data_IF_372481062878
#
_entry.id   IF_372481062878
#
_cell.length_a   1.000
_cell.length_b   1.000
_cell.length_c   1.000
_cell.angle_alpha   90.00
_cell.angle_beta   90.00
_cell.angle_gamma   90.00
#
_symmetry.space_group_name_H-M   'P 1'
#
loop_
_entity.id
_entity.type
_entity.pdbx_description
1 polymer ?
#
# COMPACT_ATOMS: atom_id res chain seq x y z
N UNK A 1 35.25 -0.28 -12.63
CA UNK A 1 34.29 -0.98 -11.36
C UNK A 1 32.96 -0.99 -11.40
N UNK A 2 32.19 0.25 -12.45
CA UNK A 2 31.11 1.01 -12.71
C UNK A 2 30.15 -0.23 -13.95
N UNK A 3 30.93 -0.96 -14.38
CA UNK A 3 30.28 -1.53 -15.96
C UNK A 3 29.43 -2.86 -15.35
N UNK A 4 29.73 -3.64 -14.26
CA UNK A 4 29.16 -4.27 -13.67
C UNK A 4 27.38 -4.00 -13.61
N UNK A 5 27.45 -2.65 -13.00
CA UNK A 5 26.26 -2.18 -12.08
C UNK A 5 25.38 -1.58 -12.80
N UNK A 6 25.82 -0.92 -14.43
CA UNK A 6 25.21 -0.66 -15.11
C UNK A 6 23.90 -0.56 -15.68
N UNK A 7 23.34 -2.12 -15.90
CA UNK A 7 21.67 -2.66 -15.66
C UNK A 7 20.98 -2.03 -14.37
N UNK A 8 21.57 -1.89 -12.98
CA UNK A 8 20.68 -0.87 -12.31
C UNK A 8 21.03 0.33 -12.28
N UNK A 9 21.64 0.89 -12.94
CA UNK A 9 22.14 2.43 -12.70
C UNK A 9 21.58 2.69 -13.70
N UNK A 10 20.99 2.50 -14.89
CA UNK A 10 20.30 2.57 -16.04
C UNK A 10 18.71 3.43 -15.99
N UNK A 11 18.34 4.81 -16.28
CA UNK A 11 16.76 4.50 -16.04
C UNK A 11 16.28 3.80 -16.69
N UNK A 12 14.88 4.05 -15.93
CA UNK A 12 13.84 3.15 -16.73
C UNK A 12 12.14 4.08 -16.32
N UNK A 13 11.12 3.70 -17.75
CA UNK A 13 9.71 4.45 -17.99
C UNK A 13 9.46 3.20 -16.66
N UNK A 14 8.61 3.97 -16.18
CA UNK A 14 7.46 2.91 -15.37
C UNK A 14 6.20 3.82 -15.18
N UNK A 15 5.81 3.53 -16.92
CA UNK A 15 4.35 4.05 -17.65
C UNK A 15 4.75 5.85 -17.83
N UNK A 16 4.47 6.66 -17.36
CA UNK A 16 4.64 7.97 -17.39
C UNK A 16 5.51 8.68 -16.41
N UNK A 17 6.31 7.73 -15.40
CA UNK A 17 7.00 8.45 -14.41
C UNK A 17 8.37 7.59 -14.77
N UNK A 18 9.20 8.57 -15.01
CA UNK A 18 10.72 8.30 -15.28
C UNK A 18 11.77 8.48 -14.03
N UNK A 19 12.19 7.35 -13.86
CA UNK A 19 12.97 6.87 -12.56
C UNK A 19 14.68 7.01 -13.23
N UNK A 20 15.66 7.23 -12.34
CA UNK A 20 16.69 7.44 -12.84
C UNK A 20 17.50 6.45 -12.63
N UNK A 21 17.33 5.35 -12.17
CA UNK A 21 17.95 4.19 -11.88
C UNK A 21 16.46 3.09 -11.46
N UNK A 22 17.17 1.68 -11.19
CA UNK A 22 16.32 0.78 -10.75
C UNK A 22 16.44 0.52 -9.50
N UNK A 23 17.14 1.39 -8.58
CA UNK A 23 17.33 1.26 -7.10
C UNK A 23 16.01 1.58 -6.58
N UNK A 24 15.17 1.50 -5.90
CA UNK A 24 14.09 2.00 -4.67
C UNK A 24 14.13 1.66 -3.51
N UNK A 25 13.22 2.04 -2.59
CA UNK A 25 13.29 1.75 -1.05
C UNK A 25 11.65 1.17 -0.74
N UNK A 26 11.52 -0.04 -0.67
CA UNK A 26 10.45 -0.69 -0.43
C UNK A 26 10.00 0.17 1.13
N UNK A 27 8.64 -0.31 1.01
CA UNK A 27 7.78 0.19 2.24
C UNK A 27 8.32 -0.44 3.64
N UNK A 28 8.96 0.59 4.52
CA UNK A 28 9.06 -0.16 6.04
C UNK A 28 8.74 0.47 7.12
N UNK A 29 8.34 -0.23 7.49
CA UNK A 29 7.56 0.19 9.00
C UNK A 29 8.83 0.45 10.08
N UNK A 30 9.12 1.76 9.75
CA UNK A 30 10.09 2.14 10.67
C UNK A 30 9.87 2.69 12.49
N UNK A 31 8.23 2.46 12.72
CA UNK A 31 7.99 3.15 14.00
C UNK A 31 8.09 4.87 14.12
N UNK A 32 8.64 5.11 13.16
CA UNK A 32 8.59 6.98 12.95
C UNK A 32 6.89 7.16 12.29
N UNK A 33 6.15 6.33 11.88
CA UNK A 33 4.55 6.57 11.82
C UNK A 33 3.80 7.21 12.40
N UNK A 34 3.91 7.76 13.34
CA UNK A 34 3.37 9.07 14.20
C UNK A 34 3.40 10.45 14.01
N UNK A 35 2.28 11.16 13.85
CA UNK A 35 2.34 12.81 13.68
C UNK A 35 3.56 13.64 14.49
N UNK A 36 4.29 13.29 15.33
CA UNK A 36 5.11 13.52 16.46
C UNK A 36 6.28 13.27 16.15
N UNK A 37 6.17 12.14 14.91
CA UNK A 37 7.84 11.74 14.51
C UNK A 37 7.87 12.39 12.97
N UNK A 38 7.29 12.78 12.36
CA UNK A 38 6.94 13.25 11.03
C UNK A 38 8.40 14.01 10.53
N UNK A 39 8.98 14.57 11.26
CA UNK A 39 10.06 15.52 10.98
C UNK A 39 11.54 13.98 11.09
N UNK A 40 11.82 13.45 11.96
CA UNK A 40 12.24 12.01 11.70
C UNK A 40 12.10 11.15 10.04
N UNK A 41 10.59 11.11 10.40
CA UNK A 41 10.14 10.31 9.16
C UNK A 41 11.08 10.96 7.65
N UNK A 42 10.53 12.53 8.07
CA UNK A 42 10.71 13.23 6.43
C UNK A 42 13.11 12.96 6.23
N UNK A 43 13.56 13.12 7.43
CA UNK A 43 14.45 13.23 7.44
C UNK A 43 15.00 11.89 7.02
N UNK A 44 14.43 10.31 7.36
CA UNK A 44 14.63 8.95 6.53
C UNK A 44 14.36 9.08 5.77
N UNK A 45 13.33 9.42 4.70
CA UNK A 45 13.18 9.29 3.56
C UNK A 45 14.13 10.16 2.65
N UNK A 46 14.38 11.34 3.33
CA UNK A 46 15.86 12.22 2.26
C UNK A 46 16.92 11.45 2.43
N UNK A 47 17.45 10.74 3.67
CA UNK A 47 18.53 10.25 3.56
C UNK A 47 18.74 8.91 2.36
N UNK A 48 17.62 8.45 2.42
CA UNK A 48 17.54 7.49 1.33
C UNK A 48 17.38 7.58 0.10
N UNK A 49 16.93 9.29 -0.42
CA UNK A 49 16.92 10.02 -1.43
C UNK A 49 18.21 10.46 -2.23
N UNK A 50 19.49 11.27 -0.97
CA UNK A 50 20.48 11.39 -1.07
C UNK A 50 21.69 10.34 -1.15
N UNK A 51 21.10 9.29 -0.72
CA UNK A 51 22.05 7.81 -1.22
C UNK A 51 21.84 7.55 -3.11
N UNK A 52 20.91 7.88 -3.51
CA UNK A 52 20.99 7.65 -4.50
C UNK A 52 19.85 6.90 -5.33
N UNK A 53 18.86 6.37 -4.23
CA UNK A 53 17.37 5.44 -5.25
C UNK A 53 16.58 6.94 -5.76
N UNK A 54 15.95 6.20 -6.35
CA UNK A 54 14.97 6.90 -7.64
C UNK A 54 13.30 6.79 -7.48
N UNK A 55 13.21 5.69 -6.38
CA UNK A 55 12.18 6.02 -5.71
C UNK A 55 11.90 5.34 -4.05
N UNK A 56 11.26 6.11 -3.35
CA UNK A 56 10.96 5.70 -1.75
C UNK A 56 9.58 5.27 -1.65
N UNK A 57 9.21 4.31 -0.78
CA UNK A 57 7.96 3.67 -0.59
C UNK A 57 7.82 4.23 1.07
N UNK A 58 6.55 4.87 1.16
CA UNK A 58 6.54 5.80 2.36
C UNK A 58 5.54 4.50 2.69
N UNK A 59 5.98 3.55 4.39
CA UNK A 59 4.79 2.89 4.78
C UNK A 59 3.13 3.46 5.03
N UNK A 60 2.31 2.99 4.81
CA UNK A 60 1.43 3.37 5.03
C UNK A 60 1.09 3.30 6.89
N UNK A 61 0.99 4.58 7.72
CA UNK A 61 1.07 4.85 8.93
C UNK A 61 -0.66 4.43 9.42
N UNK A 62 -1.66 4.89 8.68
CA UNK A 62 -2.80 4.51 8.97
C UNK A 62 -2.57 2.78 9.58
N UNK A 63 -1.50 1.91 9.53
CA UNK A 63 -1.66 0.68 9.87
C UNK A 63 -0.59 0.17 11.18
N UNK A 64 0.45 1.08 11.48
CA UNK A 64 0.95 0.80 12.92
C UNK A 64 0.69 1.15 14.40
N UNK A 65 -0.36 2.05 14.18
CA UNK A 65 -0.55 2.40 15.53
C UNK A 65 -2.02 2.89 15.93
N UNK A 66 -2.53 3.22 15.11
CA UNK A 66 -4.25 3.93 15.70
C UNK A 66 -5.43 2.57 15.19
N UNK A 67 -5.17 1.86 14.73
CA UNK A 67 -5.36 0.85 13.96
C UNK A 67 -6.64 -0.09 14.86
N UNK A 68 -6.01 0.41 16.41
CA UNK A 68 -6.70 -0.68 17.46
C UNK A 68 -7.71 0.25 17.80
N UNK A 69 -8.16 1.25 17.38
CA UNK A 69 -9.46 1.94 17.48
C UNK A 69 -10.21 2.46 16.51
N UNK A 70 -10.10 2.61 15.81
CA UNK A 70 -11.16 2.80 14.67
C UNK A 70 -11.09 2.00 13.21
N UNK A 71 -11.63 1.15 13.05
CA UNK A 71 -12.72 0.39 12.02
C UNK A 71 -12.45 0.58 10.18
N UNK A 72 -11.61 1.40 9.61
CA UNK A 72 -10.85 1.55 8.70
C UNK A 72 -9.69 1.72 8.28
N UNK A 73 -9.09 0.42 7.56
CA UNK A 73 -7.88 -0.24 7.70
C UNK A 73 -7.05 0.63 6.14
N UNK A 74 -7.83 1.12 5.37
CA UNK A 74 -6.84 1.90 4.63
C UNK A 74 -6.80 3.11 5.35
N UNK A 75 -5.67 4.44 4.85
CA UNK A 75 -5.32 5.23 5.35
C UNK A 75 -7.42 5.98 4.63
N UNK A 76 -7.85 6.62 6.16
CA UNK A 76 -9.58 6.38 5.92
C UNK A 76 -9.65 7.78 4.35
N UNK A 77 -10.77 7.64 3.95
CA UNK A 77 -11.24 8.69 2.95
C UNK A 77 -10.95 9.86 3.75
N UNK A 78 -11.02 9.92 4.96
CA UNK A 78 -10.87 10.86 6.10
C UNK A 78 -9.62 11.28 6.45
N UNK A 79 -8.25 10.48 6.03
CA UNK A 79 -7.24 10.88 6.16
C UNK A 79 -6.67 12.31 5.99
N UNK A 80 -5.96 12.93 6.41
CA UNK A 80 -5.08 14.34 5.91
C UNK A 80 -4.32 14.09 5.52
N UNK A 81 -4.21 13.43 3.64
CA UNK A 81 -2.92 13.74 3.37
C UNK A 81 -1.57 14.79 3.26
N UNK A 82 -2.44 15.35 3.76
CA UNK A 82 -1.67 16.97 3.83
C UNK A 82 -0.24 16.74 4.64
N UNK A 83 -0.70 15.80 5.69
CA UNK A 83 0.31 15.52 6.46
C UNK A 83 1.66 15.08 5.93
N UNK A 84 1.46 14.73 4.95
CA UNK A 84 2.82 14.04 4.09
C UNK A 84 3.74 15.38 3.71
N UNK A 85 3.08 16.60 3.42
CA UNK A 85 3.76 17.43 2.62
C UNK A 85 5.63 17.39 3.41
N UNK A 86 5.59 17.87 4.48
CA UNK A 86 6.86 17.81 4.62
C UNK A 86 7.70 16.69 4.17
N UNK A 87 7.27 15.34 4.14
CA UNK A 87 8.32 14.12 3.52
C UNK A 87 8.17 14.57 2.10
N UNK A 88 7.51 14.99 1.53
CA UNK A 88 7.29 14.91 -0.45
C UNK A 88 8.27 16.36 -0.31
N UNK A 89 8.35 17.29 0.45
CA UNK A 89 9.20 18.50 0.30
C UNK A 89 10.75 18.05 1.02
N UNK A 90 11.13 17.43 2.00
CA UNK A 90 12.22 16.56 1.59
C UNK A 90 13.22 15.87 0.79
N UNK A 91 11.99 15.30 -0.01
CA UNK A 91 12.84 14.32 -0.80
C UNK A 91 12.72 14.93 -2.01
N UNK A 92 12.06 15.92 -2.46
CA UNK A 92 12.06 16.75 -3.75
C UNK A 92 13.05 17.61 -3.63
N UNK A 93 14.09 17.44 -2.95
CA UNK A 93 15.55 18.25 -3.41
C UNK A 93 16.15 17.05 -3.89
N UNK A 94 16.07 15.87 -4.11
CA UNK A 94 16.90 14.98 -4.91
C UNK A 94 16.12 14.49 -6.43
N UNK A 95 16.49 13.84 -7.39
CA UNK A 95 15.56 13.11 -8.55
C UNK A 95 15.76 12.16 -7.85
N UNK A 96 14.19 11.66 -6.78
CA UNK A 96 13.88 11.09 -6.57
C UNK A 96 12.43 10.96 -6.30
N UNK A 97 11.54 10.02 -6.57
CA UNK A 97 9.93 9.48 -6.69
C UNK A 97 9.78 9.32 -5.35
N UNK A 98 8.12 9.56 -5.32
CA UNK A 98 7.94 9.43 -3.90
C UNK A 98 6.32 8.40 -3.96
N UNK A 99 6.34 7.50 -3.53
CA UNK A 99 5.01 6.60 -3.35
C UNK A 99 4.41 6.37 -2.06
N UNK A 100 3.41 5.99 -2.25
CA UNK A 100 2.92 5.60 -0.56
C UNK A 100 2.21 4.08 -0.79
N UNK A 101 2.52 3.05 -0.07
CA UNK A 101 2.28 1.67 0.14
C UNK A 101 0.38 2.12 0.88
N UNK A 102 -0.20 1.52 0.12
CA UNK A 102 -1.86 1.28 0.59
C UNK A 102 -2.10 -0.02 0.63
N UNK A 103 -2.69 -0.62 1.91
CA UNK A 103 -2.84 -2.00 2.25
C UNK A 103 -4.55 -1.94 3.04
N UNK A 104 -5.08 -2.96 3.17
CA UNK A 104 -5.78 -3.36 3.84
C UNK A 104 -5.23 -4.64 4.57
N UNK A 105 -5.35 -4.87 6.09
CA UNK A 105 -5.00 -6.06 6.84
C UNK A 105 -5.67 -7.10 6.63
N UNK A 106 -7.18 -6.87 6.24
CA UNK A 106 -8.13 -7.68 6.13
C UNK A 106 -8.33 -8.40 7.39
N UNK A 107 -8.02 -9.44 7.49
CA UNK A 107 -8.13 -10.74 9.11
C UNK A 107 -7.49 -10.30 9.88
N UNK A 108 -6.60 -9.65 10.06
CA UNK A 108 -5.46 -8.75 11.29
C UNK A 108 -6.22 -7.53 12.05
N UNK A 109 -7.85 -6.79 11.14
CA UNK A 109 -7.66 -5.73 11.51
C UNK A 109 -8.52 -5.39 12.31
N UNK A 110 -8.25 -4.61 13.08
CA UNK A 110 -8.59 -4.37 14.95
C UNK A 110 -10.51 -4.00 14.76
N UNK A 111 -11.00 -4.21 14.05
CA UNK A 111 -12.00 -4.21 13.60
C UNK A 111 -13.21 -5.03 14.50
N UNK A 112 -14.61 -4.39 14.67
CA UNK A 112 -15.48 -5.75 15.50
C UNK A 112 -15.78 -6.90 14.27
N UNK A 113 -15.87 -6.59 13.04
CA UNK A 113 -15.82 -7.84 12.11
C UNK A 113 -14.72 -7.56 10.79
N UNK A 114 -13.22 -8.53 11.30
CA UNK A 114 -12.16 -8.30 10.26
C UNK A 114 -12.66 -9.32 9.01
N UNK A 115 -12.66 -9.00 8.33
CA UNK A 115 -12.77 -9.66 6.71
C UNK A 115 -11.25 -10.73 6.11
N UNK A 116 -11.68 -11.18 5.10
CA UNK A 116 -10.62 -12.35 4.64
C UNK A 116 -11.46 -12.66 3.36
N UNK A 117 -10.78 -13.82 2.95
CA UNK A 117 -11.48 -14.39 1.08
C UNK A 117 -12.40 -15.24 1.79
N UNK A 118 -11.82 -15.88 2.83
CA UNK A 118 -12.96 -17.33 3.69
C UNK A 118 -13.23 -17.05 4.89
N UNK A 119 -14.04 -16.96 6.03
CA UNK A 119 -13.75 -17.04 7.22
C UNK A 119 -12.78 -18.32 8.02
N UNK A 120 -12.43 -17.60 9.35
CA UNK A 120 -11.85 -17.85 9.74
C UNK A 120 -11.31 -17.47 11.31
N UNK A 121 -9.86 -18.04 12.16
CA UNK A 121 -9.64 -17.26 13.07
C UNK A 121 -8.15 -16.77 12.81
N UNK A 122 -7.63 -15.76 13.10
CA UNK A 122 -6.70 -15.21 12.81
C UNK A 122 -5.60 -15.58 14.11
N UNK A 123 -5.00 -16.07 13.29
CA UNK A 123 -3.95 -16.70 14.54
C UNK A 123 -2.69 -15.55 15.41
N UNK A 124 -2.70 -14.15 14.99
CA UNK A 124 -2.40 -13.34 15.28
C UNK A 124 -3.15 -12.60 16.39
N UNK A 125 -4.35 -12.20 16.15
CA UNK A 125 -5.57 -12.13 16.91
C UNK A 125 -6.00 -12.55 17.72
N UNK A 126 -6.23 -13.94 17.31
CA UNK A 126 -7.11 -14.51 18.31
C UNK A 126 -8.75 -14.29 17.85
N UNK A 127 -8.79 -13.26 16.95
CA UNK A 127 -10.17 -12.75 16.59
C UNK A 127 -10.92 -14.04 15.40
N UNK A 128 -12.02 -14.10 15.27
CA UNK A 128 -13.05 -14.66 14.53
C UNK A 128 -12.94 -13.77 13.23
N UNK A 129 -12.63 -13.65 11.73
CA UNK A 129 -12.75 -13.14 10.60
C UNK A 129 -13.83 -13.43 9.59
N UNK A 130 -14.81 -13.13 9.20
CA UNK A 130 -15.51 -13.20 8.06
C UNK A 130 -15.39 -13.59 6.67
N UNK A 131 -15.87 -14.11 5.88
CA UNK A 131 -15.65 -14.40 4.26
C UNK A 131 -16.19 -12.75 4.06
N UNK A 132 -15.61 -11.64 3.49
CA UNK A 132 -16.22 -10.57 2.57
C UNK A 132 -16.95 -11.41 1.53
N UNK A 133 -18.32 -10.56 1.85
CA UNK A 133 -19.38 -10.27 0.83
C UNK A 133 -18.90 -9.51 -0.28
N UNK A 134 -19.27 -9.76 -1.53
CA UNK A 134 -19.21 -8.57 -2.57
C UNK A 134 -19.25 -7.19 -2.56
N UNK A 135 -20.08 -6.88 -1.80
CA UNK A 135 -20.17 -5.16 -1.65
C UNK A 135 -19.23 -4.44 -0.73
N UNK A 136 -18.40 -5.72 0.27
CA UNK A 136 -17.23 -5.20 1.35
C UNK A 136 -16.25 -5.11 -0.07
N UNK A 137 -15.95 -5.95 -0.65
CA UNK A 137 -14.91 -6.37 -1.73
C UNK A 137 -14.96 -4.74 -2.29
N UNK A 138 -16.21 -4.12 -3.07
CA UNK A 138 -16.54 -3.34 -4.16
C UNK A 138 -16.03 -1.90 -3.17
N UNK A 139 -16.59 -1.93 -1.85
CA UNK A 139 -16.37 -0.96 -0.77
C UNK A 139 -14.85 -0.65 -1.12
N UNK A 140 -13.82 -1.95 -0.31
CA UNK A 140 -12.27 -1.84 -0.30
C UNK A 140 -11.84 -1.47 -1.62
N UNK A 141 -12.15 -1.56 -3.08
CA UNK A 141 -11.91 -1.32 -3.96
C UNK A 141 -12.10 0.28 -4.39
N UNK A 142 -12.91 0.86 -3.98
CA UNK A 142 -13.51 2.13 -4.34
C UNK A 142 -12.39 2.80 -3.11
N UNK A 143 -12.29 2.59 -1.83
CA UNK A 143 -11.35 2.76 -1.22
C UNK A 143 -9.96 3.04 -1.61
N UNK A 144 -9.35 2.17 -2.18
CA UNK A 144 -8.27 2.21 -2.42
C UNK A 144 -7.91 2.97 -3.66
N UNK A 145 -8.96 3.35 -4.44
CA UNK A 145 -8.93 4.14 -5.26
C UNK A 145 -9.14 5.60 -4.82
N UNK A 146 -9.77 5.96 -4.02
CA UNK A 146 -9.95 7.32 -3.18
C UNK A 146 -8.55 7.19 -2.71
N UNK A 147 -8.31 6.74 -1.80
CA UNK A 147 -7.17 6.84 -1.15
C UNK A 147 -5.57 7.11 -2.54
N UNK A 148 -6.07 6.52 -3.53
CA UNK A 148 -4.92 6.27 -4.47
C UNK A 148 -5.16 8.31 -5.10
N UNK A 149 -6.04 8.54 -4.94
CA UNK A 149 -6.70 10.00 -5.88
C UNK A 149 -6.18 11.18 -4.93
N UNK A 150 -6.06 11.00 -3.63
CA UNK A 150 -5.99 12.13 -2.27
C UNK A 150 -4.87 12.01 -2.26
N UNK A 151 -3.80 10.82 -2.11
CA UNK A 151 -2.12 10.90 -2.76
C UNK A 151 -1.73 11.66 -3.74
N UNK A 152 -2.11 11.20 -4.82
CA UNK A 152 -1.96 12.35 -6.28
C UNK A 152 -2.36 13.49 -5.98
N UNK A 153 -3.14 13.98 -5.34
CA UNK A 153 -3.83 15.48 -4.86
C UNK A 153 -2.77 16.50 -4.03
N UNK A 154 -2.32 15.40 -3.62
CA UNK A 154 -1.07 16.13 -2.10
C UNK A 154 0.51 16.22 -2.76
N UNK A 155 0.35 15.46 -3.86
CA UNK A 155 1.70 15.23 -4.36
C UNK A 155 2.78 14.29 -4.74
N UNK A 156 2.54 12.80 -4.55
CA UNK A 156 3.00 11.47 -4.79
C UNK A 156 3.01 11.23 -6.11
N UNK A 157 3.99 10.66 -6.58
CA UNK A 157 4.11 10.13 -8.08
C UNK A 157 3.45 8.89 -8.68
N UNK A 158 3.33 8.10 -7.42
CA UNK A 158 2.74 7.00 -7.41
C UNK A 158 2.14 6.00 -6.27
N UNK A 159 1.26 5.30 -6.06
CA UNK A 159 0.60 4.39 -4.87
C UNK A 159 0.99 3.36 -5.40
N UNK A 160 1.87 2.34 -4.17
CA UNK A 160 1.85 1.10 -4.33
C UNK A 160 0.86 0.55 -3.32
N UNK A 161 0.12 -1.13 -4.28
CA UNK A 161 -0.90 -1.73 -3.77
C UNK A 161 -0.47 -3.13 -3.11
N UNK A 162 -0.33 -3.15 -1.39
CA UNK A 162 -0.10 -4.01 -0.89
C UNK A 162 -0.80 -5.44 -1.31
N UNK A 163 0.16 -6.28 -2.18
CA UNK A 163 -1.07 -7.72 -2.31
C UNK A 163 -0.12 -9.52 -1.55
N UNK A 164 0.33 -8.85 -0.67
CA UNK A 164 1.42 -9.24 -0.02
C UNK A 164 1.00 -9.75 1.35
N UNK A 165 1.56 -11.11 1.64
CA UNK A 165 1.63 -11.49 3.56
C UNK A 165 0.39 -11.96 4.15
N UNK A 166 -0.18 -10.75 4.87
CA UNK A 166 -1.61 -10.97 5.53
C UNK A 166 -2.49 -10.02 4.72
N UNK A 167 -2.15 -9.30 3.62
CA UNK A 167 -3.02 -8.31 3.10
C UNK A 167 -4.45 -8.83 2.80
N UNK A 168 -5.87 -7.95 2.51
CA UNK A 168 -6.83 -8.57 2.04
C UNK A 168 -6.68 -9.59 0.81
N UNK A 169 -6.46 -8.68 0.12
CA UNK A 169 -6.00 -8.87 -1.33
C UNK A 169 -5.27 -10.25 -1.83
N UNK A 170 -4.14 -10.29 -0.44
CA UNK A 170 -3.00 -11.51 -0.50
C UNK A 170 -4.13 -12.47 -0.52
N UNK A 171 -4.95 -12.67 0.47
CA UNK A 171 -6.09 -13.66 1.21
C UNK A 171 -6.76 -13.99 -0.17
N UNK A 172 -7.20 -13.50 -1.33
CA UNK A 172 -7.71 -13.56 -2.66
C UNK A 172 -6.95 -14.04 -3.47
N UNK A 173 -5.56 -13.91 -3.43
CA UNK A 173 -5.11 -14.52 -4.34
C UNK A 173 -4.40 -15.69 -4.25
N UNK A 174 -4.19 -16.05 -3.12
CA UNK A 174 -3.62 -17.33 -2.27
C UNK A 174 -4.76 -18.63 -2.55
N UNK A 175 -4.45 -19.32 -3.62
CA UNK A 175 -5.27 -20.41 -3.72
C UNK A 175 -5.51 -21.92 -2.73
N UNK A 176 -3.94 -21.72 -1.63
CA UNK A 176 -4.36 -22.37 -0.44
C UNK A 176 -5.52 -21.77 0.36
N UNK A 177 -5.40 -20.90 0.62
CA UNK A 177 -6.59 -19.69 1.63
C UNK A 177 -8.15 -19.65 0.54
N UNK A 178 -7.80 -19.07 -0.73
CA UNK A 178 -8.82 -18.57 -0.63
C UNK A 178 -9.74 -19.83 -1.98
N UNK A 179 -10.97 -20.35 -1.08
CA UNK A 179 -11.61 -21.69 -1.42
C UNK A 179 -12.85 -21.53 -1.98
N UNK A 180 -12.87 -19.67 -2.39
CA UNK A 180 -14.46 -19.36 -3.01
C UNK A 180 -15.01 -19.83 -4.22
N UNK A 181 -16.48 -20.13 -4.29
CA UNK A 181 -16.72 -20.90 -5.48
C UNK A 181 -17.83 -19.79 -6.76
N UNK A 182 -17.69 -18.45 -5.84
CA UNK A 182 -18.03 -17.52 -6.44
C UNK A 182 -17.26 -16.90 -7.51
N UNK A 183 -17.82 -15.34 -8.30
CA UNK A 183 -16.90 -14.99 -9.01
C UNK A 183 -15.12 -14.22 -8.31
N UNK A 184 -14.91 -14.63 -7.47
CA UNK A 184 -13.75 -13.92 -6.57
C UNK A 184 -13.21 -14.88 -6.00
N UNK A 185 -13.06 -16.04 -6.14
CA UNK A 185 -12.22 -17.24 -5.69
C UNK A 185 -12.40 -18.89 -7.03
N UNK A 186 -13.45 -19.04 -7.88
CA UNK A 186 -14.15 -20.45 -8.63
C UNK A 186 -12.85 -20.30 -9.43
N UNK A 187 -11.45 -19.98 -9.48
CA UNK A 187 -10.25 -20.13 -10.83
C UNK A 187 -9.49 -19.43 -10.40
N UNK A 188 -8.54 -19.31 -10.93
CA UNK A 188 -7.05 -18.34 -11.26
C UNK A 188 -7.83 -17.05 -11.54
N UNK A 189 -8.54 -16.29 -12.58
CA UNK A 189 -9.08 -14.56 -12.71
C UNK A 189 -10.06 -14.56 -11.64
N UNK A 190 -10.57 -15.25 -11.14
CA UNK A 190 -11.66 -14.98 -9.85
C UNK A 190 -10.71 -14.49 -8.93
N UNK A 191 -9.40 -15.27 -8.43
CA UNK A 191 -8.88 -15.02 -7.63
C UNK A 191 -7.81 -13.45 -7.78
N UNK A 192 -7.54 -12.95 -9.04
CA UNK A 192 -7.05 -11.82 -9.65
C UNK A 192 -7.83 -10.94 -9.28
N UNK A 193 -9.33 -10.95 -9.61
CA UNK A 193 -10.03 -10.22 -10.09
C UNK A 193 -10.10 -9.09 -8.98
N UNK A 194 -10.27 -8.98 -7.42
CA UNK A 194 -9.94 -8.45 -6.52
C UNK A 194 -8.76 -6.93 -7.06
N UNK A 195 -7.69 -7.53 -7.28
CA UNK A 195 -6.44 -7.33 -7.27
C UNK A 195 -6.30 -6.06 -9.23
N UNK A 196 -6.86 -6.56 -9.77
CA UNK A 196 -7.22 -6.04 -11.29
C UNK A 196 -8.01 -5.36 -11.16
N UNK A 197 -9.49 -5.31 -10.37
CA UNK A 197 -10.14 -4.10 -10.39
C UNK A 197 -9.78 -3.49 -9.89
N UNK A 198 -9.08 -3.64 -8.15
CA UNK A 198 -8.52 -2.31 -7.91
C UNK A 198 -7.42 -1.56 -8.28
N UNK A 199 -6.27 -2.35 -9.16
CA UNK A 199 -5.75 -1.63 -9.66
C UNK A 199 -6.43 -0.49 -11.04
N UNK A 200 -7.22 -1.52 -12.00
CA UNK A 200 -7.85 -0.46 -12.61
C UNK A 200 -8.66 1.03 -11.94
N UNK A 201 -9.37 0.35 -10.83
CA UNK A 201 -9.97 1.68 -10.11
C UNK A 201 -8.89 2.90 -9.78
N UNK A 202 -7.89 2.53 -9.05
CA UNK A 202 -6.33 3.71 -8.96
C UNK A 202 -6.19 4.21 -10.31
N UNK A 203 -6.15 4.02 -11.37
CA UNK A 203 -5.75 4.19 -12.77
C UNK A 203 -6.79 5.09 -13.43
N UNK A 204 -8.10 5.03 -12.84
CA UNK A 204 -9.20 5.90 -13.86
C UNK A 204 -9.44 7.03 -12.90
N UNK A 205 -8.78 7.25 -11.28
CA UNK A 205 -8.97 8.38 -10.77
C UNK A 205 -7.82 9.43 -11.00
#
# INVERSE_FOLDING_TARGET
>A
MLSQWQHILRPIDCGPMRLKNRLTSAPINTGLENLSNLAALADFYAEAAADGVSLVTLFSPALSGQAKQNADILPTVSDDFRRYKPILKAVSSFDCRVAIELNHIGQDAGVLFPISSVPGVSKHTGKSFHAAPAFLIRKAIHQFAQCAQRAASVGFDAVEINASGRSLIASFLSPAINTRQDAWGTNQLGRFRFLLETVRSCKRN
#
